data_IF_388729592163
#
_entry.id   IF_388729592163
#
_cell.length_a   1.000
_cell.length_b   1.000
_cell.length_c   1.000
_cell.angle_alpha   90.00
_cell.angle_beta   90.00
_cell.angle_gamma   90.00
#
_symmetry.space_group_name_H-M   'P 1'
#
loop_
_entity.id
_entity.type
_entity.pdbx_description
1 polymer ?
#
# COMPACT_ATOMS: atom_id res chain seq x y z
N UNK A 1 44.41 -17.60 1.04
CA UNK A 1 44.39 -16.19 -0.08
C UNK A 1 45.77 -16.02 0.26
N UNK A 2 46.56 -16.18 -0.83
CA UNK A 2 47.83 -15.22 -0.90
C UNK A 2 47.96 -13.47 -0.74
N UNK A 3 48.77 -13.28 -0.02
CA UNK A 3 48.41 -11.81 0.36
C UNK A 3 49.02 -10.95 -0.72
N UNK A 4 48.28 -10.53 -1.91
CA UNK A 4 48.57 -10.28 -2.94
C UNK A 4 49.24 -8.45 -2.15
N UNK A 5 50.08 -8.33 -2.55
CA UNK A 5 51.00 -6.88 -2.44
C UNK A 5 50.35 -5.95 -3.45
N UNK A 6 49.26 -5.50 -3.43
CA UNK A 6 48.61 -4.49 -4.14
C UNK A 6 49.24 -3.27 -4.21
N UNK A 7 49.81 -2.86 -3.61
CA UNK A 7 51.08 -1.35 -3.26
C UNK A 7 52.29 -2.11 -4.05
N UNK A 8 52.83 -2.61 -4.16
CA UNK A 8 54.13 -3.15 -4.54
C UNK A 8 53.76 -3.42 -6.21
N UNK A 9 52.98 -3.99 -6.40
CA UNK A 9 52.13 -4.31 -8.22
C UNK A 9 51.95 -3.22 -8.71
N UNK A 10 51.40 -2.33 -7.97
CA UNK A 10 50.61 -1.12 -8.26
C UNK A 10 52.56 -0.55 -8.58
N UNK A 11 53.28 0.23 -7.54
CA UNK A 11 54.45 0.61 -7.63
C UNK A 11 55.45 0.21 -8.77
N UNK A 12 55.42 -1.23 -9.09
CA UNK A 12 56.26 -1.80 -9.95
C UNK A 12 55.90 -1.66 -11.72
N UNK A 13 54.38 -1.63 -11.46
CA UNK A 13 53.66 -1.72 -12.97
C UNK A 13 54.22 0.12 -13.36
N UNK A 14 53.95 1.33 -12.26
CA UNK A 14 53.98 2.46 -12.52
C UNK A 14 55.64 2.78 -13.19
N UNK A 15 56.46 1.81 -12.51
CA UNK A 15 57.93 2.20 -12.96
C UNK A 15 58.00 1.54 -14.41
N UNK A 16 57.89 0.02 -14.35
CA UNK A 16 58.07 -0.13 -15.85
C UNK A 16 57.08 0.44 -16.61
N UNK A 17 56.00 1.57 -16.95
CA UNK A 17 55.35 2.42 -17.67
C UNK A 17 56.81 3.49 -18.28
N UNK A 18 57.25 3.77 -17.20
CA UNK A 18 58.29 5.11 -17.27
C UNK A 18 59.92 4.97 -17.67
N UNK A 19 60.04 3.54 -17.99
CA UNK A 19 61.19 2.62 -18.24
C UNK A 19 61.98 2.69 -19.57
N UNK A 20 63.23 3.78 -19.74
CA UNK A 20 63.74 4.25 -21.01
C UNK A 20 64.68 3.06 -20.94
N UNK A 21 64.82 2.08 -20.33
CA UNK A 21 66.34 1.09 -20.68
C UNK A 21 65.60 -0.28 -20.57
N UNK A 22 64.32 -0.64 -20.17
CA UNK A 22 63.83 -2.15 -20.35
C UNK A 22 63.87 -2.86 -18.81
N UNK A 23 64.90 -2.36 -17.88
CA UNK A 23 65.22 -3.25 -16.57
C UNK A 23 64.22 -3.34 -15.86
N UNK A 24 63.34 -1.82 -15.55
CA UNK A 24 61.88 -2.20 -14.44
C UNK A 24 60.75 -2.89 -15.24
N UNK A 25 60.95 -2.75 -16.47
CA UNK A 25 59.74 -3.91 -17.44
C UNK A 25 60.30 -5.57 -17.19
N UNK A 26 61.27 -6.18 -17.09
CA UNK A 26 61.74 -7.29 -16.71
C UNK A 26 61.20 -7.94 -15.16
N UNK A 27 61.71 -6.50 -14.35
CA UNK A 27 61.24 -6.78 -12.79
C UNK A 27 59.84 -6.79 -12.38
N UNK A 28 59.16 -5.56 -13.50
CA UNK A 28 57.75 -6.10 -13.43
C UNK A 28 57.00 -7.58 -13.57
N UNK A 29 57.61 -8.26 -14.93
CA UNK A 29 57.46 -9.47 -15.24
C UNK A 29 58.20 -10.83 -14.17
N UNK A 30 58.68 -10.28 -13.96
CA UNK A 30 58.95 -11.33 -12.49
C UNK A 30 58.34 -11.11 -11.46
N UNK A 31 57.93 -10.32 -11.41
CA UNK A 31 56.84 -9.85 -10.15
C UNK A 31 55.59 -10.50 -10.29
N UNK A 32 54.75 -9.95 -11.81
CA UNK A 32 53.80 -10.79 -12.32
C UNK A 32 53.47 -11.94 -12.70
N UNK A 33 53.62 -12.97 -12.09
CA UNK A 33 53.43 -14.23 -11.86
C UNK A 33 52.06 -14.29 -12.32
N UNK A 34 51.82 -15.57 -13.08
CA UNK A 34 50.81 -16.42 -13.48
C UNK A 34 49.58 -16.41 -12.40
N UNK A 35 50.55 -17.25 -11.27
CA UNK A 35 49.18 -16.90 -9.95
C UNK A 35 49.32 -16.19 -9.36
N UNK A 36 49.57 -14.68 -9.72
CA UNK A 36 49.11 -13.32 -8.94
C UNK A 36 48.53 -13.13 -10.06
N UNK A 37 48.36 -12.86 -11.19
CA UNK A 37 47.24 -12.76 -12.48
C UNK A 37 45.96 -13.50 -12.46
N UNK A 38 45.87 -14.81 -11.84
CA UNK A 38 44.95 -15.64 -12.18
C UNK A 38 44.12 -15.48 -10.81
N UNK A 39 45.23 -15.07 -9.51
CA UNK A 39 44.51 -14.61 -8.05
C UNK A 39 43.71 -13.58 -7.95
N UNK A 40 44.22 -12.63 -8.80
CA UNK A 40 43.93 -10.86 -9.12
C UNK A 40 42.88 -11.11 -10.05
N UNK A 41 41.87 -12.38 -10.85
CA UNK A 41 40.65 -12.72 -11.58
C UNK A 41 39.75 -12.96 -10.48
N UNK A 42 40.34 -14.35 -10.12
CA UNK A 42 39.29 -14.80 -9.03
C UNK A 42 38.93 -13.62 -7.79
N UNK A 43 39.66 -12.65 -7.22
CA UNK A 43 39.02 -11.88 -6.35
C UNK A 43 38.60 -10.29 -7.54
N UNK A 44 38.93 -10.54 -8.43
CA UNK A 44 37.54 -9.45 -8.92
C UNK A 44 36.30 -9.85 -9.44
N UNK A 45 36.42 -11.48 -9.75
CA UNK A 45 35.15 -11.94 -9.91
C UNK A 45 33.98 -12.39 -8.58
N UNK A 46 35.25 -12.53 -7.59
CA UNK A 46 34.47 -12.60 -6.11
C UNK A 46 33.64 -11.36 -5.90
N UNK A 47 34.79 -10.28 -6.18
CA UNK A 47 33.99 -8.76 -6.15
C UNK A 47 32.62 -8.40 -6.98
N UNK A 48 32.75 -8.93 -8.15
CA UNK A 48 31.45 -8.68 -9.19
C UNK A 48 29.99 -9.12 -8.57
N UNK A 49 30.62 -10.83 -7.66
CA UNK A 49 29.80 -11.06 -7.35
C UNK A 49 28.89 -10.77 -6.38
N UNK A 50 29.96 -9.98 -5.30
CA UNK A 50 29.19 -9.28 -3.86
C UNK A 50 28.69 -8.27 -4.43
N UNK A 51 29.15 -7.14 -5.83
CA UNK A 51 28.16 -6.36 -6.34
C UNK A 51 27.25 -6.46 -6.69
N UNK A 52 26.93 -7.29 -7.40
CA UNK A 52 25.47 -8.21 -7.97
C UNK A 52 24.48 -8.33 -7.29
N UNK A 53 25.09 -9.27 -5.83
CA UNK A 53 24.46 -9.59 -4.33
C UNK A 53 23.69 -8.16 -3.54
N UNK A 54 24.61 -7.21 -3.28
CA UNK A 54 24.63 -6.04 -2.94
C UNK A 54 23.45 -4.99 -3.93
N UNK A 55 23.53 -5.06 -5.37
CA UNK A 55 22.60 -4.72 -5.94
C UNK A 55 20.95 -5.37 -5.90
N UNK A 56 21.25 -6.50 -6.36
CA UNK A 56 19.85 -7.27 -5.87
C UNK A 56 19.01 -6.89 -4.60
N UNK A 57 19.71 -7.00 -3.35
CA UNK A 57 19.86 -6.79 -1.88
C UNK A 57 19.00 -5.30 -1.92
N UNK A 58 19.69 -3.95 -2.24
CA UNK A 58 19.29 -2.59 -2.79
C UNK A 58 17.82 -2.80 -3.21
N UNK A 59 17.91 -3.47 -4.70
CA UNK A 59 16.41 -3.37 -5.47
C UNK A 59 15.66 -3.88 -4.28
N UNK A 60 15.40 -5.23 -3.99
CA UNK A 60 14.63 -5.38 -2.76
C UNK A 60 14.32 -4.49 -1.81
N UNK A 61 15.14 -4.22 -0.97
CA UNK A 61 14.80 -3.45 0.37
C UNK A 61 13.90 -2.12 -0.01
N UNK A 62 14.62 -1.48 -1.37
CA UNK A 62 13.32 -0.06 -2.36
C UNK A 62 12.60 -0.50 -2.52
N UNK A 63 12.05 -1.85 -3.05
CA UNK A 63 10.71 -2.41 -2.68
C UNK A 63 10.07 -2.23 -2.01
N UNK A 64 10.54 -2.64 -1.04
CA UNK A 64 9.75 -3.39 0.55
C UNK A 64 9.75 -1.75 1.11
N UNK A 65 10.52 -0.88 0.94
CA UNK A 65 10.39 0.45 1.78
C UNK A 65 9.25 1.24 0.97
N UNK A 66 9.34 1.11 -0.36
CA UNK A 66 8.04 1.82 -1.16
C UNK A 66 7.04 1.29 -0.87
N UNK A 67 6.71 -0.26 -0.86
CA UNK A 67 5.66 -0.78 -0.03
C UNK A 67 4.94 -0.35 1.27
N UNK A 68 5.94 -0.72 2.26
CA UNK A 68 5.79 -0.22 3.64
C UNK A 68 5.04 1.62 3.68
N UNK A 69 5.86 2.32 3.12
CA UNK A 69 5.93 3.65 2.65
C UNK A 69 3.82 3.99 2.65
N UNK A 70 3.89 3.11 1.55
CA UNK A 70 2.08 3.36 0.59
C UNK A 70 1.30 2.82 1.43
N UNK A 71 1.95 1.70 2.63
CA UNK A 71 1.00 1.18 3.98
C UNK A 71 0.78 2.28 4.67
N UNK A 72 1.64 3.53 5.27
CA UNK A 72 1.76 3.96 6.40
C UNK A 72 0.66 5.27 5.59
N UNK A 73 0.59 5.19 4.55
CA UNK A 73 -0.18 6.53 3.99
C UNK A 73 -2.29 6.24 4.09
N UNK A 74 -2.15 5.02 3.38
CA UNK A 74 -2.96 4.13 3.72
C UNK A 74 -3.53 4.21 5.36
N UNK A 75 -2.73 4.05 5.79
CA UNK A 75 -3.16 3.71 7.32
C UNK A 75 -3.44 5.15 8.07
N UNK A 76 -2.52 6.24 7.77
CA UNK A 76 -2.84 7.93 7.76
C UNK A 76 -4.17 8.45 7.49
N UNK A 77 -4.53 7.81 6.42
CA UNK A 77 -5.85 8.17 5.26
C UNK A 77 -7.05 7.69 6.09
N UNK A 78 -6.64 6.31 6.65
CA UNK A 78 -8.28 5.66 6.94
C UNK A 78 -8.17 6.42 8.70
N UNK A 79 -7.03 6.40 9.24
CA UNK A 79 -7.28 7.56 10.54
C UNK A 79 -8.02 8.35 10.59
N UNK A 80 -7.51 8.89 9.97
CA UNK A 80 -8.06 10.70 9.76
C UNK A 80 -9.54 10.25 9.42
N UNK A 81 -10.10 9.64 8.52
CA UNK A 81 -11.50 9.36 7.91
C UNK A 81 -12.70 8.80 9.09
N UNK A 82 -11.49 7.98 10.25
CA UNK A 82 -12.08 7.55 11.55
C UNK A 82 -12.09 8.57 12.57
N UNK A 83 -11.32 9.41 12.71
CA UNK A 83 -11.41 10.45 13.19
C UNK A 83 -12.77 11.52 13.15
N UNK A 84 -12.95 11.48 11.65
CA UNK A 84 -13.41 12.50 11.48
C UNK A 84 -15.20 12.26 11.56
N UNK A 85 -15.18 10.75 10.77
CA UNK A 85 -16.76 9.98 11.56
C UNK A 85 -17.01 9.59 13.08
N UNK A 86 -16.75 9.37 13.69
CA UNK A 86 -16.20 9.51 15.28
C UNK A 86 -16.39 11.00 15.76
N UNK A 87 -15.82 12.00 15.27
CA UNK A 87 -16.37 13.03 15.58
C UNK A 87 -17.73 13.88 15.85
N UNK A 88 -18.15 13.10 14.17
CA UNK A 88 -19.06 13.76 13.47
C UNK A 88 -20.55 12.73 14.56
N UNK A 89 -20.17 11.79 14.84
CA UNK A 89 -21.44 10.59 15.27
C UNK A 89 -21.20 11.38 16.84
N UNK A 90 -20.37 11.22 17.13
CA UNK A 90 -20.28 12.49 18.79
C UNK A 90 -20.74 13.45 18.83
N UNK A 91 -20.62 14.00 17.85
CA UNK A 91 -21.57 15.44 18.10
C UNK A 91 -23.00 15.13 17.57
N UNK A 92 -23.48 14.15 17.17
CA UNK A 92 -25.11 14.09 16.83
C UNK A 92 -25.43 13.46 18.10
N UNK A 93 -24.96 12.45 18.77
CA UNK A 93 -25.02 11.67 20.01
C UNK A 93 -25.45 12.96 21.13
N UNK A 94 -24.51 14.08 20.99
CA UNK A 94 -24.75 14.72 21.96
C UNK A 94 -25.87 15.77 21.98
N UNK A 95 -26.23 16.02 20.85
CA UNK A 95 -27.57 16.59 20.00
C UNK A 95 -28.52 16.01 20.75
N UNK A 96 -28.65 14.49 20.21
CA UNK A 96 -29.67 13.80 20.89
C UNK A 96 -29.94 13.08 22.45
N UNK A 97 -28.83 13.36 22.93
CA UNK A 97 -29.13 13.05 24.46
C UNK A 97 -29.29 14.52 25.15
N UNK A 98 -29.33 15.40 24.27
CA UNK A 98 -29.46 17.07 24.79
C UNK A 98 -31.59 16.97 24.85
N UNK A 99 -31.49 16.66 23.46
CA UNK A 99 -33.24 16.56 22.51
C UNK A 99 -33.74 15.68 23.70
N UNK A 100 -33.52 14.46 24.06
CA UNK A 100 -33.76 13.39 25.43
C UNK A 100 -33.92 14.04 26.96
N UNK A 101 -33.15 14.81 26.98
CA UNK A 101 -33.14 15.69 28.24
C UNK A 101 -34.21 16.92 28.11
N UNK A 102 -34.19 17.69 26.84
CA UNK A 102 -35.23 19.01 27.06
C UNK A 102 -36.84 18.09 27.25
N UNK A 103 -36.89 17.25 26.74
CA UNK A 103 -38.12 16.45 26.06
C UNK A 103 -38.84 15.62 27.52
N UNK A 104 -37.82 15.43 28.41
CA UNK A 104 -38.46 14.88 29.62
C UNK A 104 -38.71 16.32 30.52
N UNK A 105 -38.11 16.82 30.52
CA UNK A 105 -38.82 18.02 31.18
C UNK A 105 -39.96 18.54 30.28
N UNK A 106 -40.00 18.95 29.08
CA UNK A 106 -40.94 19.61 28.54
C UNK A 106 -42.52 18.37 29.00
N UNK A 107 -42.50 16.95 29.03
CA UNK A 107 -42.99 16.35 29.34
C UNK A 107 -43.76 15.91 31.09
N UNK A 108 -42.77 16.49 31.74
CA UNK A 108 -42.98 16.72 33.46
C UNK A 108 -43.84 18.19 33.39
N UNK A 109 -43.49 18.83 32.77
CA UNK A 109 -44.19 20.37 32.88
C UNK A 109 -45.60 20.33 32.41
N UNK A 110 -45.43 19.71 31.19
CA UNK A 110 -47.47 19.57 30.62
C UNK A 110 -47.98 19.00 31.18
N UNK A 111 -47.41 17.86 32.10
CA UNK A 111 -48.52 16.87 33.10
C UNK A 111 -48.46 17.42 34.20
N UNK A 112 -47.66 18.61 34.49
CA UNK A 112 -48.45 19.35 35.75
C UNK A 112 -49.46 20.82 35.14
N UNK A 113 -49.27 20.91 34.07
CA UNK A 113 -49.79 22.03 33.85
C UNK A 113 -50.76 21.98 33.22
N UNK A 114 -51.24 20.57 32.95
CA UNK A 114 -53.08 20.16 32.01
C UNK A 114 -52.79 20.28 30.60
N UNK A 115 -51.77 20.73 29.86
CA UNK A 115 -51.72 21.10 28.18
C UNK A 115 -51.38 19.83 27.54
N UNK A 116 -52.05 20.15 26.05
CA UNK A 116 -52.04 19.32 24.92
C UNK A 116 -50.47 18.67 24.78
N UNK A 117 -50.10 17.50 24.70
CA UNK A 117 -49.08 16.19 24.41
C UNK A 117 -48.45 16.40 23.24
N UNK A 118 -48.88 17.72 22.20
CA UNK A 118 -48.63 17.54 20.81
C UNK A 118 -47.06 18.24 20.61
N UNK A 119 -46.21 18.82 20.82
CA UNK A 119 -44.81 19.43 20.42
C UNK A 119 -44.14 18.21 20.32
N UNK A 120 -43.81 17.24 21.25
CA UNK A 120 -42.87 15.94 20.90
C UNK A 120 -42.68 15.34 19.96
N UNK A 121 -44.15 14.79 19.13
CA UNK A 121 -43.97 14.43 17.98
C UNK A 121 -43.43 14.65 16.54
N UNK A 122 -43.89 15.96 16.54
CA UNK A 122 -42.93 17.23 15.61
C UNK A 122 -41.92 17.03 15.74
N UNK A 123 -41.12 17.37 16.81
CA UNK A 123 -39.94 17.89 17.35
C UNK A 123 -39.02 16.33 16.80
N UNK A 124 -39.71 15.35 17.29
CA UNK A 124 -38.85 13.94 16.74
C UNK A 124 -38.99 13.66 15.30
N UNK A 125 -39.66 13.76 14.43
CA UNK A 125 -39.96 13.88 12.75
C UNK A 125 -39.11 14.81 12.48
N UNK A 126 -38.61 16.06 12.96
CA UNK A 126 -37.43 16.82 12.59
C UNK A 126 -35.64 16.77 12.60
N UNK A 127 -35.74 15.24 13.44
CA UNK A 127 -33.93 15.02 13.91
C UNK A 127 -33.80 13.86 12.98
N UNK A 128 -32.51 14.43 12.43
CA UNK A 128 -31.73 13.67 11.29
C UNK A 128 -30.29 12.94 11.93
N UNK A 129 -30.42 11.97 11.90
CA UNK A 129 -29.05 11.13 12.02
C UNK A 129 -28.46 10.52 11.23
N UNK A 130 -27.97 11.52 10.16
CA UNK A 130 -27.34 12.06 8.95
C UNK A 130 -25.91 11.65 9.07
N UNK A 131 -25.29 11.43 10.61
CA UNK A 131 -24.09 10.73 10.87
C UNK A 131 -24.15 9.18 11.17
N UNK A 132 -25.14 9.34 11.53
CA UNK A 132 -25.45 7.51 11.73
C UNK A 132 -25.71 7.12 10.48
N UNK A 133 -26.54 7.50 9.32
CA UNK A 133 -26.56 6.81 8.38
C UNK A 133 -25.71 6.66 7.08
N UNK A 134 -24.92 7.74 7.25
CA UNK A 134 -23.12 7.59 6.75
C UNK A 134 -22.65 6.88 7.44
N UNK A 135 -22.70 6.61 8.59
CA UNK A 135 -21.67 5.38 8.97
C UNK A 135 -22.30 4.11 8.92
N UNK A 136 -23.44 3.78 8.49
CA UNK A 136 -23.91 2.48 7.93
C UNK A 136 -23.63 2.29 6.90
N UNK A 137 -23.91 3.81 6.00
CA UNK A 137 -23.61 3.60 4.44
C UNK A 137 -21.99 3.32 4.16
N UNK A 138 -21.31 3.68 4.42
CA UNK A 138 -19.96 3.00 5.02
C UNK A 138 -19.57 1.62 5.52
N UNK A 139 -20.04 1.37 6.42
CA UNK A 139 -20.00 -0.16 6.85
C UNK A 139 -20.70 -1.11 5.48
N UNK A 140 -21.83 -0.82 5.17
CA UNK A 140 -21.97 -1.23 3.85
C UNK A 140 -21.24 -1.70 2.57
N UNK A 141 -20.96 -0.55 2.03
CA UNK A 141 -19.99 -0.43 1.58
C UNK A 141 -18.52 -1.38 1.79
N UNK A 142 -17.97 -1.29 2.84
CA UNK A 142 -16.43 -1.95 3.49
C UNK A 142 -17.03 -3.32 3.24
N UNK A 143 -18.08 -3.49 3.55
CA UNK A 143 -18.82 -5.07 3.34
C UNK A 143 -18.39 -5.78 2.10
N UNK A 144 -19.05 -4.84 0.73
CA UNK A 144 -18.94 -5.15 -0.51
C UNK A 144 -17.53 -4.96 -0.70
N UNK A 145 -16.41 -3.69 -0.24
CA UNK A 145 -15.23 -4.02 -0.86
C UNK A 145 -14.03 -5.23 -0.37
N UNK A 146 -14.83 -5.49 0.47
CA UNK A 146 -14.21 -7.28 1.26
C UNK A 146 -14.70 -8.43 0.27
N UNK A 147 -15.76 -8.18 -0.73
CA UNK A 147 -16.00 -8.88 -1.27
C UNK A 147 -15.53 -9.10 -2.54
N UNK A 148 -15.21 -7.91 -3.08
CA UNK A 148 -14.82 -7.50 -4.61
C UNK A 148 -13.35 -7.78 -4.61
N UNK A 149 -12.47 -7.71 -2.86
CA UNK A 149 -11.35 -8.81 -2.93
C UNK A 149 -10.96 -10.48 -2.60
N UNK A 150 -12.24 -10.95 -2.13
CA UNK A 150 -12.31 -12.04 -2.29
C UNK A 150 -12.45 -12.33 -3.76
N UNK A 151 -13.51 -12.34 -4.89
CA UNK A 151 -13.77 -11.76 -6.09
C UNK A 151 -12.48 -11.72 -6.74
N UNK A 152 -11.71 -11.23 -6.56
CA UNK A 152 -10.38 -10.74 -7.43
C UNK A 152 -9.49 -11.36 -7.33
N UNK A 153 -9.28 -12.56 -5.97
CA UNK A 153 -8.49 -13.76 -5.75
C UNK A 153 -9.24 -14.83 -6.26
N UNK A 154 -10.22 -15.41 -6.29
CA UNK A 154 -11.01 -16.57 -7.09
C UNK A 154 -10.58 -16.08 -8.55
N UNK A 155 -10.84 -14.91 -8.77
CA UNK A 155 -10.50 -14.95 -10.88
C UNK A 155 -9.27 -15.12 -11.20
N UNK A 156 -8.25 -14.22 -10.16
CA UNK A 156 -6.87 -14.81 -10.10
C UNK A 156 -6.41 -15.84 -10.38
N UNK A 157 -7.07 -16.97 -9.50
CA UNK A 157 -6.53 -18.11 -9.17
C UNK A 157 -7.68 -19.11 -9.86
N UNK A 158 -8.64 -18.54 -10.44
CA UNK A 158 -9.28 -19.57 -11.33
C UNK A 158 -8.42 -19.61 -12.98
N UNK A 159 -8.34 -18.86 -13.36
CA UNK A 159 -7.59 -18.91 -14.60
C UNK A 159 -5.93 -18.61 -14.66
N UNK A 160 -5.09 -19.03 -13.31
CA UNK A 160 -4.09 -19.50 -13.13
C UNK A 160 -3.42 -17.95 -13.53
N UNK A 161 -3.49 -16.50 -13.21
CA UNK A 161 -2.82 -15.98 -13.26
C UNK A 161 -2.36 -15.08 -11.84
N UNK A 162 -1.18 -14.28 -12.09
CA UNK A 162 0.07 -13.98 -10.78
C UNK A 162 -1.09 -12.79 -10.36
N UNK A 163 -2.11 -11.97 -10.77
CA UNK A 163 -3.05 -11.52 -10.09
C UNK A 163 -3.97 -10.86 -10.97
N UNK A 164 -4.96 -9.99 -10.01
CA UNK A 164 -6.13 -9.78 -10.68
C UNK A 164 -5.74 -8.73 -12.01
N UNK A 165 -4.71 -8.06 -11.99
CA UNK A 165 -4.23 -6.85 -13.21
C UNK A 165 -4.21 -7.38 -13.96
N UNK A 166 -3.46 -8.90 -14.52
CA UNK A 166 -3.00 -9.67 -15.22
C UNK A 166 -4.01 -9.93 -16.28
N UNK A 167 -5.12 -10.43 -15.27
CA UNK A 167 -6.49 -11.25 -15.85
C UNK A 167 -7.69 -10.22 -16.51
N UNK A 168 -7.37 -8.52 -15.71
CA UNK A 168 -7.86 -7.94 -16.58
C UNK A 168 -7.29 -7.23 -17.40
N UNK A 169 -5.69 -6.73 -17.55
CA UNK A 169 -5.19 -6.52 -18.89
C UNK A 169 -5.36 -7.94 -20.08
N UNK A 170 -5.31 -9.44 -19.63
CA UNK A 170 -5.45 -9.98 -20.75
C UNK A 170 -7.39 -9.92 -21.86
N UNK A 171 -8.17 -9.32 -20.75
CA UNK A 171 -9.78 -9.30 -21.32
C UNK A 171 -9.52 -8.91 -22.82
N UNK A 172 -8.62 -7.85 -22.86
CA UNK A 172 -8.61 -7.21 -24.18
C UNK A 172 -8.35 -8.10 -25.45
N UNK A 173 -7.64 -9.11 -25.33
CA UNK A 173 -7.57 -10.18 -26.10
C UNK A 173 -8.49 -11.40 -26.84
N UNK A 174 -9.36 -11.35 -25.51
CA UNK A 174 -10.36 -12.41 -25.75
C UNK A 174 -11.61 -12.11 -25.20
N UNK A 175 -12.31 -11.10 -25.90
CA UNK A 175 -13.64 -10.32 -25.62
C UNK A 175 -15.11 -10.43 -25.12
N UNK A 176 -14.79 -12.23 -25.34
CA UNK A 176 -16.12 -13.17 -25.45
C UNK A 176 -15.70 -14.22 -24.49
N UNK A 177 -14.70 -13.99 -23.63
CA UNK A 177 -14.76 -14.98 -22.50
C UNK A 177 -15.37 -14.90 -21.42
N UNK A 178 -15.21 -16.11 -20.70
CA UNK A 178 -15.89 -15.84 -19.17
C UNK A 178 -15.15 -14.93 -18.12
N UNK A 179 -14.01 -15.14 -18.77
CA UNK A 179 -12.90 -14.31 -17.84
C UNK A 179 -13.23 -12.68 -17.61
N UNK A 180 -13.97 -12.03 -18.96
CA UNK A 180 -14.38 -10.95 -19.17
C UNK A 180 -15.53 -10.67 -18.24
N UNK A 181 -16.31 -10.97 -18.45
CA UNK A 181 -17.56 -11.38 -17.52
C UNK A 181 -17.24 -11.09 -16.31
N UNK A 182 -16.43 -12.29 -15.48
CA UNK A 182 -16.30 -12.26 -13.71
C UNK A 182 -15.66 -10.85 -13.74
N UNK A 183 -14.66 -10.16 -14.49
CA UNK A 183 -13.80 -8.94 -14.20
C UNK A 183 -15.27 -7.54 -14.42
N UNK A 184 -15.96 -7.64 -15.02
CA UNK A 184 -16.99 -7.03 -15.36
C UNK A 184 -17.66 -6.59 -14.39
N UNK A 185 -17.69 -7.94 -13.31
CA UNK A 185 -18.93 -8.03 -12.70
C UNK A 185 -17.95 -7.76 -11.57
N UNK A 186 -16.96 -7.63 -11.32
CA UNK A 186 -16.07 -7.17 -10.44
C UNK A 186 -16.11 -5.44 -10.04
N UNK A 187 -15.74 -5.08 -11.19
CA UNK A 187 -15.58 -3.88 -12.11
C UNK A 187 -17.28 -3.34 -11.12
N UNK A 188 -18.32 -3.79 -11.91
CA UNK A 188 -19.35 -3.20 -11.41
C UNK A 188 -19.78 -3.33 -9.34
N UNK A 189 -19.28 -4.25 -8.52
CA UNK A 189 -19.11 -4.12 -7.60
C UNK A 189 -18.43 -2.89 -6.91
N UNK A 190 -17.37 -2.26 -7.32
CA UNK A 190 -16.74 -1.28 -7.30
C UNK A 190 -17.56 -0.20 -7.13
N UNK A 191 -18.24 0.20 -8.08
CA UNK A 191 -19.24 1.16 -8.51
C UNK A 191 -20.44 1.14 -7.41
N UNK A 192 -20.67 -0.01 -7.14
CA UNK A 192 -21.74 -0.41 -5.95
C UNK A 192 -21.35 0.17 -4.80
N UNK A 193 -20.17 -0.15 -4.44
CA UNK A 193 -19.88 0.23 -3.51
C UNK A 193 -19.48 1.63 -2.88
N UNK A 194 -18.94 2.31 -4.25
CA UNK A 194 -19.07 3.98 -4.67
C UNK A 194 -20.62 4.67 -4.44
N UNK A 195 -21.54 4.18 -4.57
CA UNK A 195 -22.87 3.94 -4.75
C UNK A 195 -23.29 4.33 -2.91
N UNK A 196 -22.72 3.16 -2.33
CA UNK A 196 -23.78 3.03 -0.94
C UNK A 196 -22.79 4.51 -0.14
N UNK A 197 -21.20 5.22 -0.71
CA UNK A 197 -20.61 5.67 -0.14
C UNK A 197 -21.57 7.13 -0.23
N UNK A 198 -22.42 7.46 -1.12
CA UNK A 198 -22.79 8.55 -1.42
C UNK A 198 -24.42 8.76 -0.93
N UNK A 199 -24.39 7.45 -0.06
CA UNK A 199 -25.64 7.38 0.83
C UNK A 199 -27.11 6.98 -0.02
N UNK A 200 -26.79 6.29 -1.18
CA UNK A 200 -27.94 5.85 -1.96
C UNK A 200 -29.14 6.80 -2.31
N UNK A 201 -29.82 7.19 -3.20
CA UNK A 201 -31.01 7.43 -3.64
C UNK A 201 -31.89 7.21 -2.36
N UNK A 202 -31.73 7.72 -1.39
CA UNK A 202 -32.85 7.80 -0.18
C UNK A 202 -33.69 8.73 0.36
#
# INVERSE_FOLDING_TARGET
MSKINYQALREAAEQAMHDDWGFDTDLFHELVTPSIVQALLDEREAQSKHVAELEANLSAMTEDHQKATESIKQADSAVKLAHETFSALAAENAKLKKFCKDAAFDADYEAESGMERGGFSDALNEIKITATDAFLAEVRAQGVDAAIDAAKNLVAQEYEYKDFKAAQSDCCMFPGSDLVGKVEMTEWLVDFAAELRKGGNQ
#
